data_IF_283729789137
#
_entry.id   IF_283729789137
#
_cell.length_a   1.000
_cell.length_b   1.000
_cell.length_c   1.000
_cell.angle_alpha   90.00
_cell.angle_beta   90.00
_cell.angle_gamma   90.00
#
_symmetry.space_group_name_H-M   'P 1'
#
loop_
_entity.id
_entity.type
_entity.pdbx_description
1 polymer ?
#
# COMPACT_ATOMS: atom_id res chain seq x y z
N UNK A 1 -4.56 26.03 -3.47
CA UNK A 1 -4.71 24.85 -2.32
C UNK A 1 -5.39 25.41 -1.18
N UNK A 2 -5.75 24.51 -0.60
CA UNK A 2 -6.55 24.98 0.57
C UNK A 2 -5.31 23.89 1.41
N UNK A 3 -4.61 24.87 2.10
CA UNK A 3 -4.11 24.02 3.73
C UNK A 3 -4.77 23.43 4.73
N UNK A 4 -4.55 22.70 4.97
CA UNK A 4 -5.27 21.40 6.00
C UNK A 4 -4.37 21.87 6.92
N UNK A 5 -4.99 22.38 8.33
CA UNK A 5 -4.50 23.17 9.33
C UNK A 5 -4.91 21.59 10.20
N UNK A 6 -4.10 21.37 11.50
CA UNK A 6 -4.15 20.60 12.31
C UNK A 6 -5.98 20.43 12.94
N UNK A 7 -6.12 21.71 13.20
CA UNK A 7 -7.45 21.41 13.42
C UNK A 7 -8.51 21.14 13.25
N UNK A 8 -8.29 21.70 11.64
CA UNK A 8 -9.52 21.45 10.23
C UNK A 8 -9.22 20.15 10.30
N UNK A 9 -8.12 19.10 9.92
CA UNK A 9 -7.94 18.09 10.31
C UNK A 9 -9.15 17.01 11.50
N UNK A 10 -8.82 17.54 12.57
CA UNK A 10 -9.47 17.11 13.04
C UNK A 10 -10.71 17.12 13.54
N UNK A 11 -11.41 18.37 12.95
CA UNK A 11 -12.80 18.24 12.61
C UNK A 11 -13.27 17.46 11.73
N UNK A 12 -12.64 17.13 10.97
CA UNK A 12 -13.10 16.69 9.47
C UNK A 12 -13.15 15.06 9.91
N UNK A 13 -11.95 14.56 10.64
CA UNK A 13 -11.54 13.01 11.57
C UNK A 13 -13.26 12.76 12.68
N UNK A 14 -13.22 13.65 12.93
CA UNK A 14 -14.95 13.45 13.92
C UNK A 14 -15.95 13.26 12.98
N UNK A 15 -16.27 14.19 11.97
CA UNK A 15 -17.39 13.87 10.64
C UNK A 15 -17.33 12.55 10.23
N UNK A 16 -15.68 12.61 9.29
CA UNK A 16 -15.44 11.68 9.07
C UNK A 16 -16.18 9.80 9.22
N UNK A 17 -15.96 10.32 10.94
CA UNK A 17 -15.74 8.58 11.68
C UNK A 17 -18.03 8.82 12.34
N UNK A 18 -18.30 9.84 12.11
CA UNK A 18 -19.51 9.89 11.94
C UNK A 18 -20.19 9.41 11.16
N UNK A 19 -20.31 9.24 9.60
CA UNK A 19 -20.14 9.58 8.29
C UNK A 19 -19.80 7.75 7.91
N UNK A 20 -18.60 7.57 8.17
CA UNK A 20 -18.30 6.04 8.10
C UNK A 20 -19.06 5.31 8.75
N UNK A 21 -19.74 5.38 10.10
CA UNK A 21 -20.49 4.91 11.54
C UNK A 21 -21.85 4.60 10.66
N UNK A 22 -22.25 5.76 10.39
CA UNK A 22 -23.92 5.33 8.92
C UNK A 22 -23.58 4.65 7.83
N UNK A 23 -22.15 4.44 7.23
CA UNK A 23 -21.88 3.84 6.08
C UNK A 23 -21.79 4.45 5.28
N UNK A 24 -22.11 5.70 4.92
CA UNK A 24 -22.43 7.05 4.36
C UNK A 24 -20.43 7.37 3.08
N UNK A 25 -20.18 6.19 2.77
CA UNK A 25 -18.92 6.67 1.97
C UNK A 25 -18.94 7.42 0.57
N UNK A 26 -20.01 7.90 0.43
CA UNK A 26 -19.96 9.08 -0.48
C UNK A 26 -20.24 10.60 0.33
N UNK A 27 -20.52 10.27 1.62
CA UNK A 27 -20.43 11.28 2.14
C UNK A 27 -18.79 11.64 2.95
N UNK A 28 -18.00 10.62 3.11
CA UNK A 28 -16.63 11.08 3.59
C UNK A 28 -15.87 11.87 2.00
N UNK A 29 -16.18 10.93 1.15
CA UNK A 29 -15.89 11.27 -0.03
C UNK A 29 -15.81 12.94 -0.10
N UNK A 30 -17.08 13.36 0.00
CA UNK A 30 -17.41 14.35 -0.31
C UNK A 30 -17.18 15.67 0.49
N UNK A 31 -16.33 15.57 1.78
CA UNK A 31 -16.05 16.44 2.86
C UNK A 31 -13.94 16.58 2.53
N UNK A 32 -14.04 15.44 1.35
CA UNK A 32 -12.42 15.03 0.85
C UNK A 32 -12.24 15.71 -0.58
N UNK A 33 -13.43 15.99 -1.35
CA UNK A 33 -13.21 16.58 -2.83
C UNK A 33 -12.80 17.78 -2.62
N UNK A 34 -12.83 18.94 -1.73
CA UNK A 34 -12.64 20.58 -1.54
C UNK A 34 -10.66 20.56 -1.29
N UNK A 35 -10.44 19.13 -1.38
CA UNK A 35 -9.10 19.33 -1.23
C UNK A 35 -8.22 18.19 -2.67
N UNK A 36 -9.04 17.91 -3.15
CA UNK A 36 -8.15 17.45 -4.53
C UNK A 36 -7.90 18.48 -5.83
N UNK A 37 -7.31 18.79 -6.29
CA UNK A 37 -6.43 19.30 -7.37
C UNK A 37 -6.68 18.33 -8.76
N UNK A 38 -6.63 17.04 -8.57
CA UNK A 38 -6.07 16.01 -9.58
C UNK A 38 -7.22 14.83 -9.10
N UNK A 39 -7.44 14.19 -10.44
CA UNK A 39 -8.06 12.77 -10.35
C UNK A 39 -7.13 11.98 -10.87
N UNK A 40 -6.90 10.67 -10.10
CA UNK A 40 -6.20 9.48 -10.73
C UNK A 40 -7.07 8.88 -11.92
N UNK A 41 -6.56 8.58 -13.34
CA UNK A 41 -7.54 8.24 -14.32
C UNK A 41 -6.53 6.50 -14.13
N UNK A 42 -7.46 5.54 -14.17
CA UNK A 42 -6.89 4.22 -13.83
C UNK A 42 -6.77 3.46 -15.54
N UNK A 43 -5.78 2.93 -15.56
CA UNK A 43 -5.70 2.33 -17.07
C UNK A 43 -4.69 0.34 -16.77
N UNK A 44 -5.78 -0.53 -16.83
CA UNK A 44 -5.60 -1.77 -16.76
C UNK A 44 -4.32 -2.03 -18.15
N UNK A 45 -2.87 -2.20 -17.21
CA UNK A 45 -1.83 -2.37 -18.08
C UNK A 45 -1.63 -4.14 -18.53
N UNK A 46 -1.56 -4.82 -17.25
CA UNK A 46 -1.72 -6.37 -18.06
C UNK A 46 -2.37 -6.91 -16.50
N UNK A 47 -2.91 -8.63 -16.41
CA UNK A 47 -3.08 -9.43 -15.73
C UNK A 47 -2.27 -9.92 -14.37
N UNK A 48 -2.35 -10.34 -13.84
CA UNK A 48 -1.40 -10.52 -12.55
C UNK A 48 -1.37 -11.84 -12.64
N UNK A 49 -0.33 -13.00 -11.98
CA UNK A 49 -0.40 -14.27 -11.90
C UNK A 49 -1.41 -14.30 -10.86
N UNK A 50 -2.26 -15.17 -11.00
CA UNK A 50 -2.85 -15.81 -9.79
C UNK A 50 -3.36 -17.63 -10.03
N UNK A 51 -3.50 -18.71 -9.07
CA UNK A 51 -4.19 -19.97 -9.00
C UNK A 51 -5.39 -19.70 -7.77
N UNK A 52 -5.13 -21.29 -7.91
CA UNK A 52 -6.18 -21.67 -6.44
C UNK A 52 -5.24 -21.83 -4.97
N UNK A 53 -4.39 -21.71 -5.08
CA UNK A 53 -3.69 -21.92 -4.12
C UNK A 53 -2.78 -20.41 -3.38
N UNK A 54 -2.64 -19.57 -4.26
CA UNK A 54 -2.46 -18.19 -4.28
C UNK A 54 -3.24 -17.67 -5.18
N UNK A 55 -4.65 -17.54 -4.78
CA UNK A 55 -5.82 -16.65 -4.92
C UNK A 55 -5.97 -15.08 -4.41
N UNK A 56 -5.41 -14.52 -4.33
CA UNK A 56 -5.37 -13.07 -3.72
C UNK A 56 -4.16 -12.38 -3.62
N UNK A 57 -4.05 -11.45 -4.41
CA UNK A 57 -3.12 -10.13 -4.38
C UNK A 57 -3.12 -9.30 -3.11
N UNK A 58 -1.83 -9.16 -2.63
CA UNK A 58 -1.67 -8.24 -1.38
C UNK A 58 -1.08 -7.16 -1.65
N UNK A 59 0.32 -6.96 -1.08
CA UNK A 59 1.58 -6.12 -1.12
C UNK A 59 2.18 -6.28 -2.45
N UNK A 60 2.98 -5.08 -2.82
CA UNK A 60 3.18 -4.69 -4.22
C UNK A 60 4.81 -3.90 -4.10
N UNK A 61 5.33 -3.77 -4.79
CA UNK A 61 6.52 -2.67 -4.65
C UNK A 61 7.85 -3.07 -5.64
N UNK A 62 8.84 -2.33 -5.95
CA UNK A 62 9.50 -2.11 -7.13
C UNK A 62 11.11 -1.79 -6.61
N UNK A 63 12.18 -2.75 -7.55
CA UNK A 63 13.61 -2.52 -6.86
C UNK A 63 13.77 -1.27 -8.07
N UNK A 64 13.16 -0.57 -9.03
CA UNK A 64 13.38 0.37 -9.64
C UNK A 64 13.54 -0.58 -10.86
N UNK A 65 13.69 -1.60 -11.04
CA UNK A 65 13.78 -2.23 -12.36
C UNK A 65 12.66 -3.06 -12.54
N UNK A 66 12.15 -3.91 -11.30
CA UNK A 66 11.32 -4.75 -11.51
C UNK A 66 10.00 -4.70 -10.80
N UNK A 67 8.70 -5.28 -11.00
CA UNK A 67 7.77 -5.41 -9.94
C UNK A 67 7.98 -6.78 -9.03
N UNK A 68 7.47 -6.57 -7.86
CA UNK A 68 6.96 -7.25 -6.82
C UNK A 68 5.86 -7.44 -6.51
N UNK A 69 5.32 -8.83 -6.44
CA UNK A 69 3.70 -8.61 -5.70
C UNK A 69 3.72 -9.94 -5.01
N UNK A 70 3.01 -10.20 -3.52
CA UNK A 70 2.70 -10.91 -2.68
C UNK A 70 1.50 -11.54 -3.25
N UNK A 71 1.19 -12.90 -3.39
CA UNK A 71 0.13 -14.02 -3.73
C UNK A 71 -0.09 -14.53 -2.73
N UNK A 72 -1.22 -14.18 -1.93
CA UNK A 72 -1.65 -14.99 -0.27
C UNK A 72 -2.62 -16.16 -0.73
N UNK A 73 -2.35 -16.84 0.45
CA UNK A 73 -3.36 -18.69 0.52
C UNK A 73 -4.58 -17.70 1.05
N UNK A 74 -5.41 -18.31 1.17
CA UNK A 74 -6.66 -17.82 2.41
C UNK A 74 -6.50 -18.54 3.63
N UNK A 75 -6.52 -18.23 4.77
CA UNK A 75 -6.19 -17.83 5.79
C UNK A 75 -7.04 -19.16 6.62
N UNK A 76 -6.05 -20.28 6.87
CA UNK A 76 -6.55 -21.44 7.49
C UNK A 76 -5.88 -22.02 9.06
N UNK A 77 -6.94 -22.09 9.77
CA UNK A 77 -6.40 -22.17 11.25
C UNK A 77 -6.01 -21.11 11.87
N UNK A 78 -5.93 -20.11 11.13
CA UNK A 78 -5.15 -18.52 11.52
C UNK A 78 -3.72 -18.31 11.54
N UNK A 79 -3.32 -19.28 10.33
CA UNK A 79 -1.80 -19.29 9.30
C UNK A 79 -2.72 -18.48 7.97
N UNK A 80 -1.65 -17.79 7.82
CA UNK A 80 -1.39 -17.44 6.56
C UNK A 80 -0.06 -17.30 5.83
N UNK A 81 0.08 -17.69 4.24
CA UNK A 81 1.45 -17.97 3.81
C UNK A 81 1.35 -17.37 2.44
N UNK A 82 2.68 -16.93 1.74
CA UNK A 82 2.52 -16.60 0.36
C UNK A 82 3.40 -16.80 -0.18
N UNK A 83 3.67 -16.20 -1.56
CA UNK A 83 4.42 -16.22 -2.76
C UNK A 83 4.84 -14.59 -3.38
N UNK A 84 6.13 -14.43 -3.45
CA UNK A 84 6.61 -13.35 -4.43
C UNK A 84 6.65 -13.67 -5.96
N UNK A 85 6.33 -12.66 -6.30
CA UNK A 85 6.04 -13.05 -8.04
C UNK A 85 6.94 -12.04 -8.08
N UNK A 86 7.89 -12.03 -9.53
CA UNK A 86 8.34 -10.85 -10.02
C UNK A 86 8.47 -11.15 -11.44
N UNK A 87 8.29 -9.96 -11.92
CA UNK A 87 7.50 -9.40 -13.21
C UNK A 87 8.94 -8.09 -13.89
N UNK A 88 8.53 -8.70 -15.03
CA UNK A 88 8.75 -7.15 -15.99
C UNK A 88 7.80 -6.17 -16.17
N UNK A 89 8.49 -4.84 -15.81
CA UNK A 89 7.18 -3.95 -15.89
C UNK A 89 6.57 -3.30 -17.19
N UNK A 90 7.21 -4.13 -18.10
CA UNK A 90 7.19 -3.47 -19.79
C UNK A 90 6.36 -4.31 -20.24
N UNK A 91 6.23 -5.69 -20.16
CA UNK A 91 6.31 -7.05 -20.86
C UNK A 91 4.82 -7.24 -19.86
N UNK A 92 4.87 -7.69 -18.77
CA UNK A 92 3.89 -7.75 -17.46
C UNK A 92 4.30 -9.45 -17.69
N UNK A 93 5.93 -10.08 -18.29
CA UNK A 93 6.16 -11.15 -18.40
C UNK A 93 6.57 -11.33 -16.55
N UNK A 94 5.87 -12.90 -16.46
CA UNK A 94 6.13 -13.44 -15.23
C UNK A 94 7.59 -14.45 -15.05
N UNK A 95 8.51 -13.54 -14.46
CA UNK A 95 10.10 -13.66 -14.65
C UNK A 95 10.48 -14.52 -13.41
N UNK A 96 9.62 -14.94 -12.21
CA UNK A 96 9.92 -15.66 -11.67
C UNK A 96 8.99 -15.72 -10.34
N UNK A 97 8.93 -16.87 -9.33
CA UNK A 97 8.24 -16.65 -8.37
C UNK A 97 8.88 -17.30 -6.98
N UNK A 98 8.83 -16.84 -5.92
CA UNK A 98 9.55 -17.36 -4.87
C UNK A 98 9.12 -19.31 -4.81
N UNK A 99 9.94 -19.85 -3.40
CA UNK A 99 8.76 -21.06 -2.67
C UNK A 99 7.70 -20.34 -2.31
N UNK A 100 7.10 -20.66 -1.15
CA UNK A 100 6.02 -20.61 -0.19
C UNK A 100 6.48 -20.20 1.13
N UNK A 101 6.27 -19.02 1.54
CA UNK A 101 6.83 -18.01 3.09
C UNK A 101 6.12 -17.69 3.87
N UNK A 102 6.26 -17.90 4.92
CA UNK A 102 5.48 -17.33 6.40
C UNK A 102 5.74 -15.89 6.49
N UNK A 103 4.70 -14.71 5.55
CA UNK A 103 5.09 -13.38 5.59
C UNK A 103 3.36 -12.95 6.15
N UNK A 104 2.49 -13.76 6.50
CA UNK A 104 0.97 -13.73 6.84
C UNK A 104 0.13 -12.84 5.88
N UNK A 105 -0.03 -11.71 6.20
CA UNK A 105 -1.19 -10.82 5.23
C UNK A 105 -0.41 -10.28 4.03
N UNK A 106 1.16 -10.26 4.41
CA UNK A 106 1.92 -9.63 3.74
C UNK A 106 1.52 -7.80 3.04
N UNK A 107 0.95 -6.84 3.66
CA UNK A 107 0.09 -5.86 3.13
C UNK A 107 1.06 -4.65 2.49
N UNK A 108 2.03 -5.17 2.51
CA UNK A 108 3.16 -4.26 1.63
C UNK A 108 4.46 -4.51 1.20
N UNK A 109 5.27 -3.93 0.03
CA UNK A 109 6.59 -4.45 -0.34
C UNK A 109 7.49 -3.47 -0.74
N UNK A 110 8.32 -3.35 -0.07
CA UNK A 110 9.31 -2.35 0.03
C UNK A 110 10.96 -2.67 -0.35
N UNK A 111 11.73 -2.25 -1.39
CA UNK A 111 13.09 -2.30 -1.47
C UNK A 111 13.94 -1.67 -0.70
N UNK A 112 14.91 -1.88 -0.04
CA UNK A 112 15.80 -1.76 0.96
C UNK A 112 17.22 -1.88 -0.24
N UNK A 113 17.57 -0.64 -0.77
CA UNK A 113 18.71 -0.54 -1.94
C UNK A 113 19.65 -0.27 -0.73
N UNK A 114 20.15 -0.19 0.33
CA UNK A 114 21.40 -0.49 1.46
C UNK A 114 21.73 -1.24 1.37
N UNK A 115 20.93 -2.31 1.46
CA UNK A 115 20.80 -3.60 2.39
C UNK A 115 20.58 -4.66 1.33
N UNK A 116 20.15 -4.50 -0.25
CA UNK A 116 19.79 -4.73 -1.12
C UNK A 116 18.74 -6.39 -1.01
N UNK A 117 17.43 -5.60 -0.86
CA UNK A 117 16.40 -6.56 0.30
C UNK A 117 15.53 -6.36 0.14
N UNK A 118 14.32 -6.99 -0.23
CA UNK A 118 12.77 -7.31 -0.17
C UNK A 118 12.19 -6.89 1.17
N UNK A 119 11.67 -5.77 1.70
CA UNK A 119 11.16 -5.52 2.98
C UNK A 119 9.61 -6.06 3.19
N UNK A 120 9.20 -6.59 3.99
CA UNK A 120 7.15 -7.49 4.19
C UNK A 120 7.02 -7.44 4.99
N UNK A 121 6.25 -6.47 5.63
CA UNK A 121 5.29 -6.23 6.57
C UNK A 121 4.18 -7.41 6.74
N UNK A 122 4.18 -8.21 7.95
CA UNK A 122 3.27 -8.81 8.02
C UNK A 122 1.86 -8.95 8.07
N UNK A 123 1.64 -7.95 8.98
CA UNK A 123 0.43 -7.32 9.72
C UNK A 123 -0.44 -8.54 10.24
N UNK A 124 -1.89 -8.78 10.42
CA UNK A 124 -2.48 -9.73 11.44
C UNK A 124 -2.04 -11.40 10.73
N UNK A 125 -1.96 -12.48 11.95
CA UNK A 125 -1.62 -11.78 13.23
C UNK A 125 -0.68 -11.39 14.07
N UNK A 126 0.94 -10.99 12.74
CA UNK A 126 1.87 -10.90 13.82
C UNK A 126 2.30 -9.56 13.19
N UNK A 127 1.43 -8.50 13.69
CA UNK A 127 1.45 -6.71 13.17
C UNK A 127 3.35 -6.05 13.45
N UNK A 128 3.98 -6.57 14.50
CA UNK A 128 5.17 -6.23 14.22
C UNK A 128 6.43 -7.39 13.71
N UNK A 129 6.34 -7.72 13.12
CA UNK A 129 7.01 -8.63 11.97
C UNK A 129 7.58 -7.98 11.05
N UNK A 130 8.38 -8.08 10.19
CA UNK A 130 8.55 -8.00 8.82
C UNK A 130 9.42 -9.25 8.06
N UNK A 131 9.07 -9.61 7.12
CA UNK A 131 10.53 -10.64 6.29
C UNK A 131 11.47 -9.63 5.56
N UNK A 132 12.43 -10.73 4.98
CA UNK A 132 13.72 -10.04 4.42
C UNK A 132 13.50 -11.02 3.22
N UNK A 133 13.31 -10.62 1.76
CA UNK A 133 13.41 -11.81 0.95
C UNK A 133 14.69 -11.32 -0.26
N UNK A 134 15.92 -12.07 -0.69
CA UNK A 134 16.13 -11.49 -1.38
C UNK A 134 15.96 -11.30 -3.06
N UNK A 135 16.17 -9.48 -3.16
CA UNK A 135 15.32 -9.36 -4.91
C UNK A 135 15.49 -9.82 -5.82
N UNK A 136 16.86 -10.88 -6.00
CA UNK A 136 17.31 -11.37 -7.21
C UNK A 136 17.36 -12.86 -7.39
N UNK A 137 17.09 -13.60 -5.99
CA UNK A 137 16.79 -15.16 -6.35
C UNK A 137 15.23 -15.37 -5.61
N UNK A 138 14.40 -14.52 -5.19
CA UNK A 138 13.47 -14.35 -3.95
C UNK A 138 13.43 -15.55 -3.26
N UNK A 139 14.54 -15.67 -2.33
CA UNK A 139 14.93 -16.80 -1.69
C UNK A 139 14.59 -16.08 -0.17
N UNK A 140 13.86 -16.27 0.46
CA UNK A 140 13.30 -16.25 2.13
C UNK A 140 14.26 -16.43 2.82
N UNK A 141 15.11 -14.67 3.28
CA UNK A 141 15.73 -14.36 4.12
C UNK A 141 15.40 -14.12 5.87
N UNK A 142 14.39 -14.17 5.97
CA UNK A 142 14.34 -14.50 7.37
C UNK A 142 13.10 -13.60 7.87
N UNK A 143 12.47 -13.65 9.15
CA UNK A 143 12.02 -12.34 9.93
C UNK A 143 12.36 -11.85 11.19
N UNK A 144 11.78 -10.59 11.25
CA UNK A 144 12.83 -9.51 12.36
C UNK A 144 11.24 -9.21 13.16
N UNK A 145 11.87 -8.90 14.31
CA UNK A 145 10.63 -8.38 15.22
C UNK A 145 10.95 -6.67 15.30
N UNK A 146 10.14 -5.76 15.10
CA UNK A 146 10.57 -4.41 14.78
C UNK A 146 10.19 -3.60 16.37
N UNK A 147 9.34 -4.68 16.91
CA UNK A 147 8.68 -4.40 18.46
C UNK A 147 8.01 -3.82 18.63
N UNK A 148 7.07 -2.97 17.22
CA UNK A 148 5.30 -2.46 17.59
C UNK A 148 4.80 -2.86 16.04
N UNK A 149 3.95 -2.55 16.41
CA UNK A 149 2.51 -2.62 15.19
C UNK A 149 2.37 -2.15 14.46
N UNK A 150 2.77 -2.82 12.65
CA UNK A 150 2.50 -1.24 11.45
C UNK A 150 1.60 -2.49 11.00
N UNK A 151 1.23 -1.67 9.20
CA UNK A 151 -0.04 -2.06 8.84
C UNK A 151 0.73 -2.43 7.20
N UNK A 152 1.35 -0.98 7.13
CA UNK A 152 2.02 -0.99 5.11
C UNK A 152 3.27 -0.15 6.19
N UNK A 153 4.20 -0.17 4.64
CA UNK A 153 5.67 0.42 5.01
C UNK A 153 6.21 0.59 3.32
N UNK A 154 6.95 1.71 3.27
CA UNK A 154 7.94 2.43 2.38
C UNK A 154 8.86 2.67 2.77
N UNK A 155 10.06 2.54 2.31
CA UNK A 155 11.43 2.90 2.35
C UNK A 155 11.95 3.63 1.09
N UNK A 156 12.63 5.03 2.00
CA UNK A 156 13.40 6.11 0.82
C UNK A 156 14.63 6.07 1.16
N UNK A 157 15.18 5.78 -0.33
CA UNK A 157 16.62 5.71 0.23
C UNK A 157 17.41 7.11 0.10
N UNK A 158 16.99 7.71 -0.83
CA UNK A 158 17.66 9.17 -0.15
C UNK A 158 17.98 9.27 1.08
N UNK A 159 16.65 9.20 2.34
CA UNK A 159 16.42 9.40 3.64
C UNK A 159 17.24 8.77 4.30
N UNK A 160 17.44 7.67 3.85
CA UNK A 160 17.37 5.72 4.61
C UNK A 160 16.70 5.69 5.81
N UNK A 161 15.34 6.11 5.49
CA UNK A 161 13.97 6.18 6.78
C UNK A 161 13.35 5.28 5.98
N UNK A 162 12.40 4.78 7.07
CA UNK A 162 11.21 4.18 6.42
C UNK A 162 10.22 5.19 6.44
N UNK A 163 8.90 5.05 6.49
CA UNK A 163 7.40 5.67 6.76
C UNK A 163 6.53 4.35 6.86
N UNK A 164 6.11 4.33 7.90
CA UNK A 164 5.46 2.86 8.70
C UNK A 164 3.86 3.37 8.59
N UNK A 165 3.13 3.19 8.46
CA UNK A 165 1.49 3.19 8.76
C UNK A 165 1.54 2.39 9.77
N UNK A 166 0.24 3.02 10.81
CA UNK A 166 0.38 2.11 12.32
C UNK A 166 -0.90 1.65 12.18
N UNK A 167 -0.75 0.11 13.10
CA UNK A 167 -1.90 -0.57 13.20
C UNK A 167 -3.35 0.13 13.81
N UNK A 168 -4.89 -0.18 13.34
CA UNK A 168 -5.60 0.87 14.11
C UNK A 168 -5.94 1.72 13.70
N UNK A 169 -5.60 2.39 12.36
CA UNK A 169 -5.68 3.46 12.02
C UNK A 169 -4.99 4.09 10.60
N UNK A 170 -5.20 5.30 10.33
CA UNK A 170 -4.06 5.77 8.93
C UNK A 170 -3.35 6.67 9.43
N UNK A 171 -2.89 6.59 11.05
CA UNK A 171 -1.74 7.32 11.46
C UNK A 171 -0.43 6.37 10.99
N UNK A 172 0.68 7.58 10.96
CA UNK A 172 2.05 6.84 10.57
C UNK A 172 3.45 7.25 11.31
N UNK A 173 4.15 6.66 11.31
CA UNK A 173 5.51 7.22 11.61
C UNK A 173 6.69 6.68 10.77
N UNK A 174 7.61 7.94 10.24
CA UNK A 174 8.80 8.03 10.08
C UNK A 174 10.05 7.17 11.65
N UNK A 175 10.96 6.45 10.65
CA UNK A 175 11.93 5.76 11.39
C UNK A 175 13.38 5.29 11.05
N UNK A 176 14.51 5.49 11.08
CA UNK A 176 15.40 5.21 10.89
C UNK A 176 15.54 3.81 10.16
N UNK A 177 16.74 3.71 8.95
CA UNK A 177 17.05 2.29 8.43
C UNK A 177 16.93 1.02 9.20
N UNK A 178 17.08 1.34 10.85
CA UNK A 178 16.86 0.24 11.47
C UNK A 178 15.79 0.06 12.15
N UNK A 179 14.78 0.96 12.02
CA UNK A 179 13.26 0.58 12.26
C UNK A 179 13.28 1.64 13.86
N UNK A 180 14.05 2.13 14.15
CA UNK A 180 14.17 2.92 15.28
C UNK A 180 13.27 4.20 14.95
N UNK A 181 12.19 4.96 15.92
CA UNK A 181 11.31 5.78 15.65
C UNK A 181 12.00 7.18 15.74
N UNK A 182 11.51 8.35 14.82
CA UNK A 182 12.22 9.19 14.61
C UNK A 182 10.75 10.17 14.95
N UNK A 183 9.69 9.89 14.67
CA UNK A 183 8.31 10.72 14.53
C UNK A 183 6.95 10.14 14.07
N UNK A 184 6.36 10.91 15.05
CA UNK A 184 4.75 10.09 14.62
C UNK A 184 3.93 11.45 14.42
N UNK A 185 3.12 10.74 13.21
CA UNK A 185 2.14 11.73 12.43
C UNK A 185 0.46 11.26 12.79
N UNK A 186 -0.54 12.65 12.97
CA UNK A 186 -1.57 12.31 12.89
C UNK A 186 -1.84 12.46 11.51
N UNK A 187 -3.21 11.52 10.89
CA UNK A 187 -3.82 11.72 9.30
C UNK A 187 -4.81 12.05 9.49
N UNK A 188 -5.52 12.44 8.42
CA UNK A 188 -6.81 12.37 7.91
C UNK A 188 -7.45 11.48 7.37
N UNK A 189 -7.75 10.74 8.78
CA UNK A 189 -8.90 9.31 8.83
C UNK A 189 -10.19 9.32 8.01
N UNK A 190 -10.36 9.24 7.09
CA UNK A 190 -11.43 9.01 6.27
C UNK A 190 -12.01 7.74 6.62
N UNK A 191 -11.58 6.67 7.40
CA UNK A 191 -12.28 5.48 7.81
C UNK A 191 -12.15 4.50 6.62
N UNK A 192 -11.65 4.72 5.68
CA UNK A 192 -11.24 3.61 4.00
C UNK A 192 -10.08 2.51 4.89
N UNK A 193 -10.11 1.79 4.05
CA UNK A 193 -9.13 0.74 4.65
C UNK A 193 -7.82 1.28 3.69
N UNK A 194 -6.96 1.25 4.93
CA UNK A 194 -5.27 1.32 3.97
C UNK A 194 -4.96 0.02 3.85
N UNK A 195 -4.75 -0.03 2.32
CA UNK A 195 -3.72 -0.89 1.30
C UNK A 195 -2.19 -1.35 1.72
N UNK A 196 -1.63 0.00 1.23
CA UNK A 196 -0.91 0.34 0.91
C UNK A 196 -0.08 1.76 1.01
N UNK A 197 1.21 2.23 0.79
CA UNK A 197 1.95 2.71 0.38
C UNK A 197 3.11 3.13 0.03
N UNK A 198 3.83 4.42 -0.41
CA UNK A 198 4.92 4.52 -1.35
C UNK A 198 5.02 5.95 -0.92
N UNK A 199 6.61 5.93 -0.81
CA UNK A 199 7.10 7.28 -1.02
C UNK A 199 8.23 7.38 -2.01
N UNK A 200 7.98 9.27 -2.84
CA UNK A 200 9.00 9.75 -3.26
C UNK A 200 9.76 10.36 -2.70
N UNK A 201 10.64 11.62 -2.91
CA UNK A 201 11.93 12.12 -2.41
C UNK A 201 10.74 13.64 -2.34
N UNK A 202 9.64 13.74 -2.40
CA UNK A 202 8.79 14.87 -1.79
C UNK A 202 7.61 14.49 -0.80
N UNK A 203 7.16 13.55 -0.93
CA UNK A 203 6.02 12.96 -0.75
C UNK A 203 5.93 11.59 -0.24
N UNK A 204 4.88 11.54 0.60
CA UNK A 204 4.28 10.07 1.26
C UNK A 204 2.98 9.67 0.72
N UNK A 205 2.52 8.64 -0.31
CA UNK A 205 1.49 8.27 -0.52
C UNK A 205 0.56 7.30 0.45
N UNK A 206 -0.92 6.91 0.09
CA UNK A 206 -1.51 5.81 0.87
C UNK A 206 -2.41 5.68 0.03
N UNK A 207 -2.33 4.20 -0.26
CA UNK A 207 -3.44 3.97 -1.47
C UNK A 207 -4.50 3.55 -0.35
N UNK A 208 -6.05 3.76 -0.87
CA UNK A 208 -7.08 3.23 0.16
C UNK A 208 -8.30 2.49 -0.45
N UNK A 209 -8.62 1.65 0.05
CA UNK A 209 -10.01 0.57 -0.73
C UNK A 209 -11.30 1.38 0.19
N UNK A 210 -12.16 0.82 -0.41
CA UNK A 210 -13.90 1.48 -0.16
C UNK A 210 -14.42 2.47 -0.97
N UNK A 211 -13.68 3.44 -0.93
CA UNK A 211 -13.64 4.70 -2.32
C UNK A 211 -12.31 5.02 -2.94
N UNK A 212 -11.42 4.08 -3.71
CA UNK A 212 -10.46 3.83 -3.99
C UNK A 212 -9.46 5.21 -4.51
N UNK A 213 -8.89 5.90 -3.13
CA UNK A 213 -8.36 7.10 -3.96
C UNK A 213 -6.57 7.08 -3.03
N UNK A 214 -6.36 7.82 -3.15
CA UNK A 214 -4.67 8.37 -3.07
C UNK A 214 -4.51 9.13 -1.86
N UNK A 215 -4.04 9.28 -0.96
CA UNK A 215 -3.77 10.46 0.00
C UNK A 215 -2.54 10.50 0.11
N UNK A 216 -1.89 12.11 0.33
CA UNK A 216 -0.74 12.26 0.04
C UNK A 216 -0.40 13.46 1.04
N UNK A 217 0.85 13.43 1.71
CA UNK A 217 1.49 13.99 2.44
C UNK A 217 2.86 14.22 2.26
N UNK A 218 3.32 15.41 2.94
CA UNK A 218 4.56 15.99 3.15
C UNK A 218 5.09 15.22 3.83
N UNK A 219 6.89 15.47 3.83
CA UNK A 219 8.01 14.59 4.91
C UNK A 219 7.94 15.32 6.17
N UNK A 220 6.54 16.32 6.73
CA UNK A 220 6.84 16.91 7.44
C UNK A 220 5.38 15.82 8.21
N UNK A 221 4.58 15.63 7.85
CA UNK A 221 3.64 15.18 7.86
C UNK A 221 2.23 15.53 7.94
N UNK A 222 2.23 16.77 6.51
CA UNK A 222 0.96 17.83 6.67
C UNK A 222 -0.04 17.00 5.07
N UNK A 223 -0.96 16.95 5.71
CA UNK A 223 -1.62 16.30 4.60
C UNK A 223 -1.71 17.76 3.38
N UNK A 224 -1.04 16.81 1.99
CA UNK A 224 -1.11 17.71 0.68
C UNK A 224 -2.44 17.36 -0.09
N UNK A 225 -2.61 16.49 -0.23
CA UNK A 225 -4.11 16.43 -1.33
C UNK A 225 -4.93 15.01 -1.09
N UNK A 226 -6.10 15.14 -1.25
CA UNK A 226 -6.65 13.75 -1.21
C UNK A 226 -7.18 13.33 -3.29
N UNK A 227 -6.41 12.78 -3.63
CA UNK A 227 -6.56 12.36 -5.22
C UNK A 227 -7.73 10.61 -5.46
N UNK A 228 -8.80 11.24 -5.69
CA UNK A 228 -9.81 10.30 -5.91
C UNK A 228 -9.22 9.37 -7.03
N UNK A 229 -9.62 8.18 -7.51
CA UNK A 229 -9.21 7.61 -8.64
C UNK A 229 -10.93 7.03 -9.49
N UNK A 230 -10.50 7.35 -11.04
CA UNK A 230 -11.94 6.91 -11.30
C UNK A 230 -12.63 5.81 -11.66
N UNK A 231 -11.58 4.28 -10.85
CA UNK A 231 -11.86 2.77 -10.71
C UNK A 231 -12.44 2.85 -9.47
N UNK A 232 -13.92 2.63 -9.64
CA UNK A 232 -14.28 2.56 -8.13
C UNK A 232 -14.60 1.17 -7.52
N UNK A 233 -15.18 0.17 -8.31
CA UNK A 233 -15.64 -1.04 -8.18
C UNK A 233 -14.73 -2.34 -7.76
N UNK A 234 -13.29 -2.14 -7.26
CA UNK A 234 -12.66 -2.79 -7.35
C UNK A 234 -11.47 -2.41 -6.13
N UNK A 235 -10.41 -4.01 -5.74
CA UNK A 235 -9.78 -3.27 -4.41
C UNK A 235 -8.29 -3.13 -4.96
N UNK A 236 -7.98 -1.65 -4.63
CA UNK A 236 -6.61 -2.07 -4.43
C UNK A 236 -5.80 -2.24 -3.50
N UNK A 237 -4.46 -3.16 -4.02
CA UNK A 237 -3.63 -3.63 -2.65
C UNK A 237 -2.52 -3.08 -2.90
N UNK A 238 -2.25 -2.42 -3.30
CA UNK A 238 -0.14 -2.09 -2.95
C UNK A 238 -0.25 0.09 -3.72
N UNK A 239 0.85 0.39 -3.73
CA UNK A 239 0.96 1.49 -4.32
C UNK A 239 2.55 1.51 -4.62
N UNK A 240 3.42 1.82 -6.06
CA UNK A 240 4.61 1.87 -6.04
C UNK A 240 4.76 2.61 -7.18
N UNK A 241 5.82 3.39 -7.08
CA UNK A 241 6.49 4.28 -8.25
C UNK A 241 7.98 3.87 -9.33
N UNK A 242 7.48 4.00 -10.10
CA UNK A 242 8.66 3.00 -11.22
C UNK A 242 9.07 4.66 -12.43
N UNK A 243 10.09 4.73 -12.74
CA UNK A 243 10.50 5.47 -13.89
C UNK A 243 9.46 6.46 -13.92
N UNK A 244 8.92 7.53 -13.20
CA UNK A 244 7.94 8.51 -12.72
C UNK A 244 6.47 8.03 -13.17
N UNK A 245 6.13 6.79 -13.09
CA UNK A 245 4.98 6.41 -13.28
C UNK A 245 4.42 6.07 -11.80
N UNK A 246 2.74 5.98 -11.66
CA UNK A 246 2.18 5.44 -10.48
C UNK A 246 1.97 4.09 -11.10
N UNK A 247 2.33 2.95 -10.43
CA UNK A 247 1.61 1.78 -10.66
C UNK A 247 0.92 1.51 -9.32
N UNK A 248 -0.33 0.17 -9.63
CA UNK A 248 -1.68 -0.01 -8.30
C UNK A 248 -1.28 -1.38 -8.83
N UNK A 249 -1.79 -2.57 -7.95
CA UNK A 249 -2.26 -3.42 -8.10
C UNK A 249 -3.35 -3.60 -7.85
N UNK A 250 -4.64 -4.39 -8.45
CA UNK A 250 -5.88 -4.36 -8.35
C UNK A 250 -6.36 -5.67 -7.88
N UNK A 251 -7.12 -5.96 -7.37
CA UNK A 251 -7.90 -7.51 -7.03
C UNK A 251 -9.40 -6.92 -7.52
N UNK A 252 -9.36 -7.58 -8.95
CA UNK A 252 -10.80 -7.77 -9.97
C UNK A 252 -11.24 -9.18 -9.06
N UNK A 253 -12.47 -9.12 -8.22
CA UNK A 253 -13.21 -9.83 -7.54
C UNK A 253 -13.49 -10.81 -8.58
N UNK A 254 -14.28 -12.33 -8.49
CA UNK A 254 -15.17 -12.74 -9.28
C UNK A 254 -16.38 -12.82 -8.39
N UNK A 255 -17.35 -13.08 -8.72
CA UNK A 255 -19.28 -13.02 -8.03
C UNK A 255 -19.15 -14.02 -7.32
N UNK A 256 -18.24 -15.05 -6.98
CA UNK A 256 -17.73 -15.82 -5.59
C UNK A 256 -16.93 -15.30 -5.00
N UNK A 257 -16.31 -14.69 -5.06
CA UNK A 257 -14.95 -14.03 -4.36
C UNK A 257 -14.10 -14.74 -3.44
N UNK A 258 -13.87 -15.94 -4.88
CA UNK A 258 -13.00 -16.59 -4.64
C UNK A 258 -11.72 -16.77 -4.99
N UNK A 259 -11.70 -15.96 -5.89
CA UNK A 259 -10.22 -15.78 -6.77
C UNK A 259 -10.25 -14.37 -7.19
N UNK A 260 -9.01 -14.01 -6.86
CA UNK A 260 -8.90 -12.55 -7.95
C UNK A 260 -8.65 -12.84 -8.90
N UNK A 261 -9.01 -12.07 -9.96
CA UNK A 261 -8.02 -11.25 -11.10
C UNK A 261 -7.46 -10.65 -11.40
N UNK A 262 -5.97 -10.42 -11.11
CA UNK A 262 -5.29 -9.48 -10.31
C UNK A 262 -5.03 -8.66 -11.57
N UNK A 263 -4.72 -7.14 -11.20
CA UNK A 263 -4.26 -6.86 -12.49
C UNK A 263 -3.52 -5.36 -11.81
N UNK A 264 -1.82 -5.03 -12.92
CA UNK A 264 -1.08 -3.90 -13.18
C UNK A 264 -1.95 -2.79 -13.33
N UNK A 265 -2.37 -2.02 -12.76
CA UNK A 265 -2.89 -0.83 -13.47
C UNK A 265 -1.96 0.48 -13.29
N UNK A 266 -1.57 1.19 -14.63
CA UNK A 266 -0.69 2.80 -14.41
C UNK A 266 -2.16 3.52 -13.72
N UNK A 267 -1.50 4.79 -13.14
CA UNK A 267 -2.27 5.96 -12.90
C UNK A 267 -1.47 7.10 -13.54
N UNK A 268 -2.61 7.87 -13.93
CA UNK A 268 -2.29 8.76 -14.60
C UNK A 268 -2.95 10.12 -13.81
N UNK A 269 -1.97 10.96 -13.51
CA UNK A 269 -2.70 12.36 -12.60
C UNK A 269 -3.24 13.54 -13.29
N UNK A 270 -4.29 13.50 -13.44
CA UNK A 270 -5.25 14.60 -14.65
C UNK A 270 -5.70 15.56 -13.48
N UNK A 271 -5.42 17.30 -13.87
CA UNK A 271 -5.86 18.42 -12.90
C UNK A 271 -7.49 18.18 -13.33
N UNK A 272 -8.18 18.72 -11.99
CA UNK A 272 -9.93 18.99 -12.06
C UNK A 272 -9.70 19.99 -12.76
#
# INVERSE_FOLDING_TARGET
>A
MNIMTPEKRDELNVQMKALAAAKDWKGVEALMLPYSETVGLCTTRYQLYTDEQFPVLQGGGTDGKYLYFAHMTWVKDGVQTGIICKYDPETGELLGKSEEMPIDHANDITYNEKKDVLVIPHNAPNRQLISYVNPHTLEYLGTHDIGYEIYCMSYNEKRDQYVVGKSGGMDFAKTDGEFAKIADYASVDTKYVTQGMATDDDFIYFILHRMPCITKYDWDGNFVEYIPLDRKSDEPENIMFLDGKIYLGFNVWNKDRKIAAPELVEVVLKKN
#
